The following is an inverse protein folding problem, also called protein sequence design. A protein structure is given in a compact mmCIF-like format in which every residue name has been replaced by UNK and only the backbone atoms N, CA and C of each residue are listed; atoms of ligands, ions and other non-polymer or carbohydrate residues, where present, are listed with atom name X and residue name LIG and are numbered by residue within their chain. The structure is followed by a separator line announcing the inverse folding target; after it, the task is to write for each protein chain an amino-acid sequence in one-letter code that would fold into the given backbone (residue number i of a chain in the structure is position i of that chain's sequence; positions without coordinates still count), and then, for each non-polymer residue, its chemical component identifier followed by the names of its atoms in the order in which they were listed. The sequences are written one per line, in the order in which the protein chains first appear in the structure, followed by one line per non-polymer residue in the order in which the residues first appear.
data_IF_247337048710
#
_entry.id   IF_247337048710
#
_cell.length_a   1.000
_cell.length_b   1.000
_cell.length_c   1.000
_cell.angle_alpha   90.00
_cell.angle_beta   90.00
_cell.angle_gamma   90.00
#
_symmetry.space_group_name_H-M   'P 1'
#
loop_
_entity.id
_entity.type
_entity.pdbx_description
1 polymer ?
#
# COMPACT_ATOMS: atom_id res chain seq x y z
N UNK A 1 -28.51 -18.43 -101.48
CA UNK A 1 -29.88 -17.70 -100.92
C UNK A 1 -28.98 -17.47 -99.21
N UNK A 2 -28.73 -16.67 -99.48
CA UNK A 2 -29.53 -15.37 -98.53
C UNK A 2 -29.58 -15.95 -96.60
N UNK A 3 -28.40 -15.12 -96.35
CA UNK A 3 -29.04 -13.73 -95.46
C UNK A 3 -29.90 -14.18 -93.70
N UNK A 4 -29.71 -13.61 -92.82
CA UNK A 4 -30.00 -12.74 -91.98
C UNK A 4 -29.33 -12.40 -90.20
N UNK A 5 -28.15 -11.55 -90.83
CA UNK A 5 -27.38 -10.96 -89.09
C UNK A 5 -28.79 -10.38 -88.79
N UNK A 6 -28.72 -10.51 -87.28
CA UNK A 6 -29.42 -9.59 -86.18
C UNK A 6 -28.20 -9.36 -84.83
N UNK A 7 -27.51 -8.40 -84.83
CA UNK A 7 -26.30 -8.52 -83.72
C UNK A 7 -27.00 -7.13 -82.46
N UNK A 8 -27.51 -7.94 -81.83
CA UNK A 8 -27.54 -6.80 -80.25
C UNK A 8 -26.66 -7.36 -79.73
N UNK A 9 -25.15 -6.43 -79.14
CA UNK A 9 -25.25 -5.07 -78.29
C UNK A 9 -25.02 -5.56 -77.30
N UNK A 10 -23.41 -5.60 -76.59
CA UNK A 10 -22.92 -4.87 -75.28
C UNK A 10 -23.89 -5.19 -74.09
N UNK A 11 -23.80 -6.36 -73.49
CA UNK A 11 -23.68 -6.41 -72.25
C UNK A 11 -22.51 -6.10 -71.53
N UNK A 12 -22.35 -5.17 -70.75
CA UNK A 12 -21.09 -4.92 -70.05
C UNK A 12 -21.51 -5.50 -68.52
N UNK A 13 -20.02 -6.61 -68.95
CA UNK A 13 -20.11 -7.66 -67.23
C UNK A 13 -20.36 -6.34 -66.28
N UNK A 14 -20.61 -6.15 -65.22
CA UNK A 14 -20.77 -5.62 -63.79
C UNK A 14 -20.15 -6.22 -63.27
N UNK A 15 -19.04 -6.66 -62.86
CA UNK A 15 -18.35 -7.03 -61.88
C UNK A 15 -18.93 -6.49 -61.01
N UNK A 16 -19.60 -7.75 -60.41
CA UNK A 16 -19.89 -7.81 -59.17
C UNK A 16 -18.26 -7.53 -58.01
N UNK A 17 -17.89 -6.70 -57.71
CA UNK A 17 -17.21 -6.60 -56.63
C UNK A 17 -17.33 -7.67 -55.44
N UNK A 18 -16.34 -8.67 -55.45
CA UNK A 18 -16.24 -9.54 -54.22
C UNK A 18 -16.06 -8.67 -52.99
N UNK A 19 -17.24 -8.97 -52.33
CA UNK A 19 -17.14 -8.21 -50.83
C UNK A 19 -16.12 -8.30 -49.90
N UNK A 20 -15.19 -7.29 -50.38
CA UNK A 20 -13.70 -7.59 -49.65
C UNK A 20 -13.77 -7.39 -48.42
N UNK A 21 -13.76 -8.40 -47.25
CA UNK A 21 -13.51 -8.44 -46.06
C UNK A 21 -13.02 -7.12 -45.37
N UNK A 22 -14.19 -5.89 -44.65
CA UNK A 22 -13.29 -4.99 -44.26
C UNK A 22 -12.27 -5.16 -42.95
N UNK A 23 -11.29 -4.91 -43.59
CA UNK A 23 -10.03 -5.80 -42.46
C UNK A 23 -10.22 -4.41 -41.45
N UNK A 24 -10.36 -5.11 -39.87
CA UNK A 24 -10.90 -4.31 -39.18
C UNK A 24 -9.81 -4.28 -37.71
N UNK A 25 -9.82 -2.58 -37.84
CA UNK A 25 -8.83 -2.08 -37.29
C UNK A 25 -8.48 -2.82 -35.37
N UNK A 26 -7.16 -3.00 -35.37
CA UNK A 26 -6.57 -4.10 -34.40
C UNK A 26 -6.83 -3.04 -32.81
N UNK A 27 -7.22 -1.70 -33.16
CA UNK A 27 -7.88 -0.82 -31.36
C UNK A 27 -9.10 -0.01 -32.36
N UNK A 28 -9.83 0.42 -31.60
CA UNK A 28 -10.83 1.86 -31.79
C UNK A 28 -11.30 2.19 -30.18
N UNK A 29 -11.66 3.22 -30.65
CA UNK A 29 -12.12 3.91 -29.10
C UNK A 29 -13.37 3.51 -28.22
N UNK A 30 -13.25 3.63 -27.52
CA UNK A 30 -14.82 3.09 -26.62
C UNK A 30 -15.76 4.11 -27.06
N UNK A 31 -16.68 3.06 -27.06
CA UNK A 31 -18.12 3.55 -27.61
C UNK A 31 -18.80 4.54 -26.38
N UNK A 32 -19.48 5.71 -26.30
CA UNK A 32 -19.85 6.68 -25.12
C UNK A 32 -20.68 5.47 -24.15
N UNK A 33 -21.33 5.20 -24.87
CA UNK A 33 -21.96 3.86 -23.54
C UNK A 33 -21.31 2.97 -22.76
N UNK A 34 -20.36 2.53 -23.18
CA UNK A 34 -19.14 1.54 -22.66
C UNK A 34 -18.57 2.58 -21.71
N UNK A 35 -18.12 3.92 -21.61
CA UNK A 35 -17.65 4.66 -20.78
C UNK A 35 -18.47 4.67 -19.56
N UNK A 36 -20.05 4.87 -20.24
CA UNK A 36 -20.60 5.35 -19.24
C UNK A 36 -20.77 4.16 -17.98
N UNK A 37 -20.52 2.69 -19.25
CA UNK A 37 -20.71 1.85 -18.37
C UNK A 37 -19.70 1.36 -17.18
N UNK A 38 -18.10 1.62 -17.48
CA UNK A 38 -17.14 1.37 -16.95
C UNK A 38 -16.70 2.33 -16.05
N UNK A 39 -17.34 3.68 -16.12
CA UNK A 39 -17.04 4.73 -14.93
C UNK A 39 -18.12 3.96 -14.20
N UNK A 40 -19.46 3.52 -14.17
CA UNK A 40 -20.12 2.44 -13.14
C UNK A 40 -19.56 1.47 -12.00
N UNK A 41 -18.31 0.37 -12.84
CA UNK A 41 -17.68 -0.11 -12.10
C UNK A 41 -17.37 0.26 -11.25
N UNK A 42 -17.49 -0.61 -9.98
CA UNK A 42 -16.66 -0.04 -8.57
C UNK A 42 -16.08 -1.26 -8.21
N UNK A 43 -14.91 -0.91 -7.44
CA UNK A 43 -14.49 -2.18 -6.10
C UNK A 43 -15.28 -2.22 -5.41
N UNK A 44 -15.47 -3.41 -4.55
CA UNK A 44 -16.11 -3.52 -3.37
C UNK A 44 -15.46 -2.94 -2.08
N UNK A 45 -15.77 -1.64 -1.60
CA UNK A 45 -15.26 -0.99 -0.85
C UNK A 45 -15.27 -2.04 0.22
N UNK A 46 -13.82 -3.34 0.67
CA UNK A 46 -13.83 -4.08 2.29
C UNK A 46 -13.34 -3.30 3.43
N UNK A 47 -12.93 -2.24 3.21
CA UNK A 47 -12.12 -1.40 4.40
C UNK A 47 -12.86 -1.43 5.77
N UNK A 48 -14.06 -1.37 5.56
CA UNK A 48 -14.55 -1.24 7.34
C UNK A 48 -14.59 -2.92 7.41
N UNK A 49 -14.43 -3.97 6.74
CA UNK A 49 -14.51 -5.11 7.68
C UNK A 49 -13.29 -5.37 7.47
N UNK A 50 -12.36 -5.14 6.94
CA UNK A 50 -10.92 -5.25 6.89
C UNK A 50 -10.24 -4.88 8.16
N UNK A 51 -10.64 -3.01 8.62
CA UNK A 51 -10.53 -2.27 9.82
C UNK A 51 -11.06 -3.00 11.00
N UNK A 52 -12.61 -3.51 10.70
CA UNK A 52 -13.20 -4.35 12.05
C UNK A 52 -12.40 -5.52 12.16
N UNK A 53 -11.77 -6.43 11.18
CA UNK A 53 -11.14 -7.80 11.38
C UNK A 53 -9.54 -7.87 12.07
N UNK A 54 -8.94 -6.17 11.48
CA UNK A 54 -7.51 -5.59 12.17
C UNK A 54 -7.83 -5.46 13.56
N UNK A 55 -8.88 -4.63 14.36
CA UNK A 55 -9.03 -4.36 15.51
C UNK A 55 -9.41 -5.31 16.62
N UNK A 56 -10.14 -6.83 16.08
CA UNK A 56 -10.55 -8.30 16.74
C UNK A 56 -8.81 -8.36 17.06
N UNK A 57 -8.19 -8.86 15.78
CA UNK A 57 -7.29 -9.44 15.97
C UNK A 57 -5.95 -8.99 16.99
N UNK A 58 -5.79 -7.57 17.16
CA UNK A 58 -5.45 -6.67 18.15
C UNK A 58 -5.58 -6.86 18.80
N UNK A 59 -7.22 -6.40 19.68
CA UNK A 59 -7.50 -6.59 20.82
C UNK A 59 -7.85 -8.30 21.83
N UNK A 60 -7.66 -9.04 21.12
CA UNK A 60 -7.50 -10.66 21.13
C UNK A 60 -5.99 -11.00 21.91
N UNK A 61 -5.12 -10.38 20.78
CA UNK A 61 -3.37 -10.26 21.04
C UNK A 61 -3.58 -10.05 22.51
N UNK A 62 -4.13 -9.12 22.49
CA UNK A 62 -3.67 -7.18 23.75
C UNK A 62 -4.09 -8.33 25.19
N UNK A 63 -5.35 -9.00 25.02
CA UNK A 63 -6.11 -9.57 25.84
C UNK A 63 -5.31 -10.72 26.50
N UNK A 64 -4.67 -11.36 25.41
CA UNK A 64 -4.41 -12.75 25.78
C UNK A 64 -2.83 -12.68 26.31
N UNK A 65 -2.44 -11.49 26.00
CA UNK A 65 -1.35 -11.22 27.00
C UNK A 65 -1.54 -10.83 28.27
N UNK A 66 -2.06 -9.41 28.49
CA UNK A 66 -2.34 -9.00 29.41
C UNK A 66 -3.14 -10.49 30.31
N UNK A 67 -3.79 -11.23 29.99
CA UNK A 67 -4.29 -12.12 30.91
C UNK A 67 -3.02 -13.39 31.08
N UNK A 68 -1.93 -13.77 30.31
CA UNK A 68 -0.85 -14.25 30.31
C UNK A 68 0.26 -14.15 31.74
N UNK A 69 0.08 -12.26 31.35
CA UNK A 69 1.17 -11.59 32.37
C UNK A 69 0.39 -11.67 33.49
N UNK A 70 -0.69 -11.29 33.88
CA UNK A 70 -1.55 -11.32 34.88
C UNK A 70 -1.38 -12.73 36.08
N UNK A 71 -1.33 -14.01 35.41
CA UNK A 71 -1.44 -14.91 35.69
C UNK A 71 0.05 -15.42 36.42
N UNK A 72 1.25 -14.54 35.33
CA UNK A 72 2.21 -14.84 36.19
C UNK A 72 3.42 -13.86 36.95
N UNK A 73 2.74 -12.98 37.80
CA UNK A 73 3.39 -12.23 38.48
C UNK A 73 3.92 -13.44 39.94
N UNK A 74 4.75 -13.69 39.18
CA UNK A 74 5.78 -14.59 40.47
C UNK A 74 6.84 -13.17 41.48
N UNK A 75 7.16 -13.82 42.84
CA UNK A 75 7.43 -13.41 43.38
C UNK A 75 9.08 -12.61 43.32
N UNK A 76 9.64 -13.13 41.95
CA UNK A 76 11.20 -13.05 41.33
C UNK A 76 10.70 -12.55 40.05
N UNK A 77 11.96 -11.15 40.00
CA UNK A 77 12.13 -10.43 39.18
C UNK A 77 12.84 -11.10 37.82
N UNK A 78 13.83 -12.44 37.96
CA UNK A 78 14.39 -12.66 36.95
C UNK A 78 13.24 -13.72 36.36
N UNK A 79 13.12 -14.59 37.00
CA UNK A 79 11.20 -15.97 36.57
C UNK A 79 10.73 -14.97 35.39
N UNK A 80 10.42 -13.76 35.82
CA UNK A 80 9.17 -13.02 35.10
C UNK A 80 9.60 -12.42 33.61
N UNK A 81 11.06 -11.67 33.98
CA UNK A 81 11.73 -11.38 32.81
C UNK A 81 12.03 -12.35 31.62
N UNK A 82 11.96 -13.66 32.09
CA UNK A 82 12.27 -14.74 31.39
C UNK A 82 11.09 -15.34 30.34
N UNK A 83 9.36 -15.70 31.56
CA UNK A 83 8.56 -15.81 30.82
C UNK A 83 8.01 -14.81 30.22
N UNK A 84 8.45 -13.24 30.25
CA UNK A 84 7.62 -12.20 29.37
C UNK A 84 8.67 -12.77 27.99
N UNK A 85 9.71 -12.96 27.98
CA UNK A 85 10.61 -13.45 26.55
C UNK A 85 10.31 -14.48 26.06
N UNK A 86 9.68 -15.39 26.66
CA UNK A 86 9.15 -16.67 26.17
C UNK A 86 7.61 -16.23 25.44
N UNK A 87 6.99 -15.34 25.77
CA UNK A 87 5.49 -15.09 25.19
C UNK A 87 5.63 -14.50 23.99
N UNK A 88 6.49 -14.01 23.38
CA UNK A 88 7.30 -13.61 21.79
C UNK A 88 7.21 -14.96 21.08
N UNK A 89 7.63 -16.54 21.95
CA UNK A 89 7.70 -17.66 21.35
C UNK A 89 6.30 -18.38 21.43
N UNK A 90 5.62 -18.35 21.92
CA UNK A 90 4.13 -18.58 22.31
C UNK A 90 3.38 -18.94 20.72
N UNK A 91 2.71 -19.73 20.65
CA UNK A 91 1.87 -20.32 19.62
C UNK A 91 0.93 -19.43 19.06
N UNK A 92 0.21 -19.00 20.25
CA UNK A 92 -0.77 -18.26 20.04
C UNK A 92 -0.26 -16.51 19.77
N UNK A 93 0.68 -16.52 19.99
CA UNK A 93 1.25 -14.35 19.84
C UNK A 93 1.87 -14.92 18.11
N UNK A 94 2.17 -15.66 18.03
CA UNK A 94 2.89 -16.35 16.75
C UNK A 94 2.19 -16.18 15.66
N UNK A 95 0.96 -17.36 15.76
CA UNK A 95 -0.20 -17.26 14.99
C UNK A 95 -1.12 -16.13 14.54
N UNK A 96 -1.28 -15.20 15.98
CA UNK A 96 -1.88 -14.06 15.95
C UNK A 96 -1.15 -12.60 14.74
N UNK A 97 0.30 -12.60 15.33
CA UNK A 97 1.08 -11.93 14.35
C UNK A 97 1.08 -12.14 12.75
N UNK A 98 1.24 -13.86 12.14
CA UNK A 98 1.03 -14.24 11.42
C UNK A 98 -0.26 -13.42 10.14
N UNK A 99 -1.15 -13.95 11.09
CA UNK A 99 -2.47 -13.53 10.76
C UNK A 99 -2.63 -11.94 10.48
N UNK A 100 -2.13 -11.01 11.36
CA UNK A 100 -2.39 -9.83 11.21
C UNK A 100 -1.60 -9.31 10.32
N UNK A 101 -0.43 -10.14 9.99
CA UNK A 101 0.85 -9.61 8.47
C UNK A 101 -0.04 -10.31 7.10
N UNK A 102 -0.49 -10.82 7.20
CA UNK A 102 -1.47 -11.34 5.95
C UNK A 102 -2.73 -10.23 6.18
N UNK A 103 -3.59 -10.49 6.67
CA UNK A 103 -4.86 -9.17 6.69
C UNK A 103 -4.27 -7.90 6.33
N UNK A 104 -2.83 -7.17 6.38
CA UNK A 104 -2.50 -6.44 6.59
C UNK A 104 -1.94 -6.16 5.01
N UNK A 105 -1.41 -7.08 4.40
CA UNK A 105 -1.15 -7.35 2.97
C UNK A 105 -2.71 -7.62 2.07
N UNK A 106 -3.44 -7.91 2.84
CA UNK A 106 -4.76 -8.01 1.83
C UNK A 106 -5.46 -6.69 2.04
N UNK A 107 -5.55 -5.81 2.74
CA UNK A 107 -5.68 -4.18 3.02
C UNK A 107 -4.67 -3.52 1.75
N UNK A 108 -3.45 -3.82 2.41
CA UNK A 108 -2.53 -2.77 0.77
C UNK A 108 -2.89 -3.18 -0.69
N UNK A 109 -3.74 -4.50 -0.88
CA UNK A 109 -3.89 -5.49 -2.16
C UNK A 109 -5.10 -4.25 -2.70
N UNK A 110 -6.86 -4.41 -1.43
CA UNK A 110 -7.15 -3.99 -1.85
C UNK A 110 -7.02 -2.45 -2.13
N UNK A 111 -6.18 -1.73 -1.56
CA UNK A 111 -5.72 -0.17 -1.37
C UNK A 111 -5.11 -0.04 -3.21
N UNK A 112 -4.24 -1.14 -3.14
CA UNK A 112 -3.67 -0.93 -4.64
C UNK A 112 -4.89 -1.12 -5.96
N UNK A 113 -5.54 -2.17 -5.82
CA UNK A 113 -6.30 -2.45 -6.40
C UNK A 113 -7.37 -1.15 -7.01
N UNK A 114 -7.98 -0.46 -5.73
CA UNK A 114 -9.24 0.52 -5.77
C UNK A 114 -8.46 1.93 -6.46
N UNK A 115 -6.79 2.00 -6.15
CA UNK A 115 -5.96 3.24 -6.87
C UNK A 115 -5.66 2.77 -8.23
N UNK A 116 -5.45 1.63 -8.26
CA UNK A 116 -5.28 1.31 -10.17
C UNK A 116 -6.57 1.02 -10.84
N UNK A 117 -7.62 0.90 -10.38
CA UNK A 117 -9.03 0.94 -11.14
C UNK A 117 -9.33 2.68 -11.03
N UNK A 118 -9.47 3.66 -10.31
CA UNK A 118 -9.58 4.77 -10.46
C UNK A 118 -8.28 5.45 -10.98
N UNK A 119 -7.06 4.85 -11.68
CA UNK A 119 -6.12 5.32 -12.21
C UNK A 119 -6.47 5.06 -14.27
N UNK A 120 -6.88 3.75 -14.31
CA UNK A 120 -7.44 3.12 -15.30
C UNK A 120 -8.77 4.03 -15.92
N UNK A 121 -9.41 4.66 -15.28
CA UNK A 121 -10.32 5.06 -15.46
C UNK A 121 -9.99 6.41 -16.14
N UNK A 122 -9.36 7.05 -14.88
CA UNK A 122 -8.41 8.29 -14.67
C UNK A 122 -7.96 8.50 -16.60
N UNK A 123 -7.57 7.54 -16.95
CA UNK A 123 -6.99 7.40 -17.87
C UNK A 123 -7.58 7.02 -19.48
N UNK A 124 -8.42 6.26 -19.71
CA UNK A 124 -9.37 5.94 -20.57
C UNK A 124 -10.40 6.81 -20.70
N UNK A 125 -10.89 7.96 -19.66
CA UNK A 125 -11.35 9.21 -19.86
C UNK A 125 -10.77 10.02 -20.84
N UNK A 126 -9.75 10.31 -20.42
CA UNK A 126 -9.04 11.28 -20.71
C UNK A 126 -8.44 10.66 -22.20
N UNK A 127 -8.04 9.43 -22.87
CA UNK A 127 -8.24 8.57 -24.36
C UNK A 127 -9.36 9.28 -24.88
N UNK A 128 -10.44 9.17 -24.49
CA UNK A 128 -12.07 9.35 -24.99
C UNK A 128 -11.94 10.39 -25.25
N UNK A 129 -11.66 12.09 -24.25
CA UNK A 129 -11.82 13.15 -24.63
C UNK A 129 -10.72 13.24 -25.96
N UNK A 130 -9.83 13.02 -26.03
CA UNK A 130 -8.49 13.57 -27.13
C UNK A 130 -8.71 12.29 -28.23
N UNK A 131 -9.41 11.16 -28.16
CA UNK A 131 -9.88 10.35 -29.56
C UNK A 131 -10.86 11.01 -30.35
N UNK A 132 -10.80 10.96 -31.79
CA UNK A 132 -11.80 10.96 -32.35
C UNK A 132 -12.94 9.74 -32.36
N UNK A 133 -14.16 9.72 -32.66
CA UNK A 133 -15.11 8.59 -32.31
C UNK A 133 -15.01 7.86 -33.63
N UNK A 134 -14.95 6.54 -33.61
CA UNK A 134 -15.21 5.70 -34.65
C UNK A 134 -16.50 5.83 -35.89
N UNK A 135 -16.14 6.80 -36.65
CA UNK A 135 -16.37 6.75 -38.25
C UNK A 135 -16.55 6.19 -39.30
N UNK A 136 -17.40 5.84 -40.42
CA UNK A 136 -16.57 5.76 -41.96
C UNK A 136 -15.43 6.49 -42.08
N UNK A 137 -15.27 7.78 -41.83
CA UNK A 137 -14.55 8.92 -41.97
C UNK A 137 -12.83 8.62 -41.35
N UNK A 138 -13.31 8.26 -39.90
CA UNK A 138 -12.10 7.94 -39.09
C UNK A 138 -11.75 6.37 -39.22
N UNK A 139 -12.50 5.45 -40.20
CA UNK A 139 -11.83 4.23 -40.00
C UNK A 139 -10.45 3.87 -40.68
N UNK A 140 -10.19 4.67 -41.50
CA UNK A 140 -8.59 4.55 -41.75
C UNK A 140 -7.54 5.35 -40.97
N UNK A 141 -7.56 5.75 -40.21
CA UNK A 141 -7.01 7.11 -39.42
C UNK A 141 -6.55 5.49 -38.13
N UNK A 142 -7.78 4.94 -37.64
CA UNK A 142 -7.98 3.17 -37.01
C UNK A 142 -6.99 2.03 -37.29
N UNK A 143 -7.18 2.00 -38.98
CA UNK A 143 -6.61 0.88 -39.60
C UNK A 143 -5.23 1.57 -39.73
N UNK A 144 -4.57 2.06 -40.21
CA UNK A 144 -3.11 2.81 -40.32
C UNK A 144 -2.25 2.91 -38.72
N UNK A 145 -3.02 2.55 -37.70
CA UNK A 145 -2.05 2.30 -36.41
C UNK A 145 -1.07 1.60 -36.13
N UNK A 146 0.72 1.86 -35.94
CA UNK A 146 1.67 0.99 -36.11
C UNK A 146 1.46 0.44 -34.89
N UNK A 147 1.46 -0.68 -34.96
CA UNK A 147 1.38 -1.63 -33.65
C UNK A 147 2.18 -1.23 -31.95
N UNK A 148 3.20 -0.26 -32.30
CA UNK A 148 3.70 0.65 -31.30
C UNK A 148 2.97 1.57 -30.73
N UNK A 149 2.25 2.35 -31.72
CA UNK A 149 0.89 3.08 -31.50
C UNK A 149 -0.49 2.99 -30.89
N UNK A 150 -0.75 1.35 -30.41
CA UNK A 150 -2.10 1.33 -29.93
C UNK A 150 -1.66 1.21 -28.75
N UNK A 151 -2.77 2.16 -28.19
CA UNK A 151 -3.18 2.38 -26.71
C UNK A 151 -3.23 0.68 -26.01
N UNK A 152 -2.80 0.72 -24.72
CA UNK A 152 -2.92 -0.49 -24.12
C UNK A 152 -4.38 -1.09 -24.07
N UNK A 153 -4.28 -2.22 -23.86
CA UNK A 153 -5.77 -2.97 -23.80
C UNK A 153 -6.29 -2.39 -22.14
N UNK A 154 -7.68 -2.20 -21.80
CA UNK A 154 -8.43 -2.01 -20.96
C UNK A 154 -7.76 -2.77 -19.37
N UNK A 155 -7.55 -4.24 -19.76
CA UNK A 155 -7.06 -5.31 -18.82
C UNK A 155 -5.75 -5.30 -18.38
N UNK A 156 -5.00 -5.19 -19.22
CA UNK A 156 -3.56 -4.55 -19.40
C UNK A 156 -3.24 -3.20 -18.63
N UNK A 157 -3.91 -2.56 -18.70
CA UNK A 157 -3.22 -1.23 -18.42
C UNK A 157 -4.04 -1.28 -16.43
N UNK A 158 -5.07 -1.90 -16.14
CA UNK A 158 -5.26 -2.13 -14.61
C UNK A 158 -4.32 -3.20 -14.31
N UNK A 159 -3.42 -4.19 -15.23
CA UNK A 159 -2.64 -4.76 -14.33
C UNK A 159 -1.32 -3.97 -13.71
N UNK A 160 -1.16 -3.27 -15.21
CA UNK A 160 -0.16 -2.31 -15.04
C UNK A 160 0.09 -1.46 -14.19
N UNK A 161 -0.96 -1.06 -13.61
CA UNK A 161 -1.54 0.17 -12.51
C UNK A 161 -1.74 -0.66 -11.41
N UNK A 162 -1.95 -1.62 -11.12
CA UNK A 162 -2.07 -2.96 -10.17
C UNK A 162 -0.48 -2.83 -9.18
N UNK A 163 0.33 -3.48 -10.42
CA UNK A 163 1.40 -3.85 -10.18
C UNK A 163 2.43 -2.17 -9.32
N UNK A 164 1.52 -1.53 -10.38
CA UNK A 164 2.91 -0.02 -9.84
C UNK A 164 2.15 0.41 -8.71
N UNK A 165 1.13 0.37 -8.25
CA UNK A 165 0.57 0.61 -6.98
C UNK A 165 1.00 -0.23 -5.59
N UNK A 166 0.75 -1.55 -6.04
CA UNK A 166 1.48 -2.20 -4.83
C UNK A 166 3.16 -2.38 -4.73
N UNK A 167 3.83 -1.86 -5.81
CA UNK A 167 5.10 -2.00 -5.02
C UNK A 167 5.66 -0.49 -4.79
N UNK A 168 4.84 0.35 -4.61
CA UNK A 168 4.83 1.70 -3.42
C UNK A 168 4.32 1.31 -2.34
N UNK A 169 3.72 0.62 -2.29
CA UNK A 169 3.31 0.29 -0.71
C UNK A 169 4.27 -1.48 -0.49
N UNK A 170 5.34 -1.29 -0.47
CA UNK A 170 6.35 -2.44 0.17
C UNK A 170 6.65 -2.60 1.47
N UNK A 171 6.39 -1.66 2.26
CA UNK A 171 6.89 -1.79 3.63
C UNK A 171 5.54 -1.56 4.47
N UNK A 172 4.60 -2.29 4.53
CA UNK A 172 3.73 -2.27 5.53
C UNK A 172 4.14 -1.69 7.30
N UNK A 173 4.25 -0.40 6.60
CA UNK A 173 4.91 0.20 8.03
C UNK A 173 3.53 0.32 9.07
N UNK A 174 2.26 -0.47 8.87
CA UNK A 174 1.05 -0.78 9.27
C UNK A 174 1.96 -2.05 10.21
N UNK A 175 2.09 -2.90 9.68
CA UNK A 175 2.64 -4.56 10.26
C UNK A 175 3.32 -4.07 10.97
N UNK A 176 4.70 -3.52 10.73
CA UNK A 176 5.79 -3.28 11.42
C UNK A 176 5.32 -2.47 12.61
N UNK A 177 4.58 -0.88 12.22
CA UNK A 177 4.25 -0.64 14.14
C UNK A 177 3.57 -1.55 14.85
N UNK A 178 2.70 -2.53 14.14
CA UNK A 178 2.01 -3.60 14.93
C UNK A 178 3.00 -4.44 15.71
N UNK A 179 3.90 -5.03 15.06
CA UNK A 179 4.84 -5.79 15.35
C UNK A 179 5.67 -5.16 16.91
N UNK A 180 5.93 -4.04 16.41
CA UNK A 180 7.10 -2.93 16.85
C UNK A 180 6.08 -3.05 18.38
N UNK A 181 4.96 -2.76 18.16
CA UNK A 181 4.28 -2.54 19.45
C UNK A 181 3.99 -3.66 20.45
N UNK A 182 3.93 -4.91 19.72
CA UNK A 182 3.41 -5.68 20.39
C UNK A 182 4.93 -6.39 21.15
N UNK A 183 6.12 -6.08 20.54
CA UNK A 183 7.13 -6.27 21.37
C UNK A 183 7.32 -5.60 22.47
N UNK A 184 7.04 -4.27 22.23
CA UNK A 184 7.06 -3.30 23.88
C UNK A 184 6.32 -3.36 25.05
N UNK A 185 5.33 -4.28 24.34
CA UNK A 185 3.71 -4.86 25.31
C UNK A 185 3.91 -5.79 26.00
N UNK A 186 5.22 -6.84 25.36
CA UNK A 186 5.78 -7.65 26.28
C UNK A 186 7.06 -7.73 26.79
N UNK A 187 7.86 -7.12 26.21
CA UNK A 187 8.97 -6.39 27.04
C UNK A 187 9.38 -5.09 26.86
N UNK A 188 8.96 -4.30 27.72
CA UNK A 188 8.92 -2.53 27.56
C UNK A 188 10.46 -2.22 27.47
N UNK A 189 11.81 -2.86 28.01
CA UNK A 189 13.03 -2.88 27.98
C UNK A 189 13.66 -2.86 26.43
N UNK A 190 12.94 -3.69 25.65
CA UNK A 190 13.03 -4.33 24.38
C UNK A 190 13.88 -2.82 23.24
N UNK A 191 14.86 -2.94 22.89
CA UNK A 191 15.05 -2.03 21.54
C UNK A 191 14.36 -2.19 20.36
N UNK A 192 13.70 -1.49 19.77
CA UNK A 192 12.85 -1.56 18.68
C UNK A 192 13.93 -1.21 17.71
N UNK A 193 14.20 -1.45 16.90
CA UNK A 193 15.13 -1.27 15.36
C UNK A 193 14.17 -0.91 14.44
N UNK A 194 14.61 0.09 14.11
CA UNK A 194 13.63 0.69 12.84
C UNK A 194 14.61 0.38 11.39
N UNK A 195 14.67 -0.34 11.15
CA UNK A 195 15.26 -1.02 10.37
C UNK A 195 14.14 -0.78 8.80
N UNK A 196 14.31 0.05 8.19
CA UNK A 196 14.03 0.72 7.29
C UNK A 196 14.83 1.58 6.02
N UNK A 197 16.30 1.42 6.76
CA UNK A 197 17.15 2.04 5.59
C UNK A 197 17.65 0.46 4.32
N UNK A 198 16.39 0.52 3.73
CA UNK A 198 17.46 -0.69 2.18
C UNK A 198 18.45 -0.24 1.84
N UNK A 199 19.16 -0.98 2.36
CA UNK A 199 20.59 -1.55 1.23
C UNK A 199 21.04 -3.02 1.39
N UNK A 200 19.91 -4.07 1.91
CA UNK A 200 20.54 -5.13 1.53
C UNK A 200 19.93 -5.70 0.71
N UNK A 201 20.58 -5.76 -0.50
CA UNK A 201 20.81 -6.48 -1.56
C UNK A 201 20.83 -7.95 -1.40
N UNK A 202 20.40 -8.49 -0.20
CA UNK A 202 21.15 -10.00 0.26
C UNK A 202 19.82 -11.40 0.51
N UNK A 203 19.66 -11.75 -1.23
CA UNK A 203 18.90 -12.78 -1.45
C UNK A 203 19.72 -13.92 -0.30
N UNK A 204 19.20 -13.92 0.84
CA UNK A 204 19.28 -15.58 1.61
C UNK A 204 17.89 -15.57 2.59
N UNK A 205 17.60 -16.54 1.84
CA UNK A 205 15.98 -17.50 2.63
C UNK A 205 16.80 -18.24 4.32
N UNK A 206 17.30 -17.58 5.17
CA UNK A 206 17.80 -18.26 6.09
C UNK A 206 17.08 -17.60 7.34
N UNK A 207 16.69 -18.03 8.30
CA UNK A 207 16.13 -17.53 9.82
C UNK A 207 16.99 -17.12 10.52
N UNK A 208 17.70 -16.03 10.27
CA UNK A 208 18.20 -14.89 10.94
C UNK A 208 17.85 -14.38 12.19
N UNK A 209 17.96 -15.23 13.68
CA UNK A 209 18.24 -14.65 14.66
C UNK A 209 18.69 -12.86 14.35
N UNK A 210 17.58 -12.18 14.84
CA UNK A 210 18.05 -10.82 15.27
C UNK A 210 18.92 -10.72 16.03
N UNK A 211 19.60 -10.13 15.87
CA UNK A 211 21.13 -9.77 16.45
C UNK A 211 20.40 -8.57 17.41
N UNK A 212 20.26 -9.06 18.31
CA UNK A 212 19.49 -8.19 19.70
C UNK A 212 20.71 -6.78 20.63
N UNK A 213 21.39 -6.33 19.03
CA UNK A 213 21.87 -5.16 19.85
C UNK A 213 21.28 -4.73 21.35
N UNK A 214 22.61 -5.31 22.45
CA UNK A 214 22.55 -5.25 23.90
C UNK A 214 21.60 -3.56 24.23
N UNK A 215 21.28 -3.06 23.76
CA UNK A 215 20.65 -1.68 24.73
C UNK A 215 19.31 -2.08 25.37
N UNK A 216 19.07 -1.31 26.37
CA UNK A 216 18.15 -1.27 26.90
C UNK A 216 17.76 0.50 27.27
N UNK A 217 15.87 0.64 26.49
CA UNK A 217 15.39 1.53 26.22
C UNK A 217 15.32 2.06 27.65
N UNK A 218 15.91 3.26 28.17
CA UNK A 218 15.46 4.23 29.46
C UNK A 218 13.88 4.65 29.27
N UNK A 219 12.58 3.85 30.59
CA UNK A 219 11.51 4.45 30.58
C UNK A 219 11.62 5.84 31.46
N UNK A 220 12.48 6.32 32.14
CA UNK A 220 12.77 7.46 32.54
C UNK A 220 13.09 8.77 31.39
N UNK A 221 11.99 9.76 32.58
CA UNK A 221 12.57 11.25 30.99
C UNK A 221 13.94 11.74 31.80
N UNK A 222 14.73 12.05 31.10
CA UNK A 222 15.56 12.60 31.10
C UNK A 222 15.38 14.00 31.62
N UNK A 223 14.77 14.60 31.46
CA UNK A 223 14.29 15.97 32.50
C UNK A 223 13.96 15.82 33.89
N UNK A 224 12.85 15.21 34.37
CA UNK A 224 12.25 14.84 35.22
C UNK A 224 12.69 14.01 36.73
N UNK A 225 14.03 12.71 35.59
CA UNK A 225 14.61 11.46 36.19
C UNK A 225 13.12 10.67 36.69
N UNK A 226 12.00 10.95 36.40
CA UNK A 226 10.85 10.38 36.89
C UNK A 226 10.85 8.98 35.62
N UNK A 227 9.78 7.93 36.06
CA UNK A 227 9.33 7.68 35.02
C UNK A 227 7.69 8.27 34.50
N UNK A 228 8.17 8.25 32.78
CA UNK A 228 7.39 8.91 31.91
C UNK A 228 5.91 8.48 31.86
N UNK A 229 4.96 9.23 31.82
CA UNK A 229 3.38 8.78 31.97
C UNK A 229 3.07 9.40 30.81
N UNK A 230 3.22 10.52 30.35
CA UNK A 230 2.54 10.77 28.92
C UNK A 230 4.03 11.39 28.32
N UNK A 231 4.75 10.43 27.40
CA UNK A 231 5.94 10.77 26.93
C UNK A 231 5.28 11.08 25.15
N UNK A 232 6.57 12.50 25.27
CA UNK A 232 6.12 13.13 23.79
C UNK A 232 7.71 12.85 23.18
N UNK A 233 7.70 12.37 21.69
CA UNK A 233 9.02 12.53 21.10
C UNK A 233 9.05 13.63 20.18
N UNK A 234 10.44 14.06 20.19
CA UNK A 234 11.07 15.51 19.15
C UNK A 234 11.08 14.59 17.80
N UNK A 235 11.23 15.87 17.37
CA UNK A 235 11.47 15.74 15.79
C UNK A 235 13.26 15.05 16.00
N UNK A 236 14.09 15.53 16.89
CA UNK A 236 15.07 14.64 16.89
C UNK A 236 15.35 13.24 17.54
N UNK A 237 15.00 12.33 17.86
CA UNK A 237 14.09 10.85 17.95
C UNK A 237 14.38 11.19 19.81
N UNK A 238 14.22 12.05 20.32
CA UNK A 238 14.56 11.99 21.86
C UNK A 238 13.24 11.93 22.60
N UNK A 239 12.63 11.23 23.31
CA UNK A 239 11.30 11.43 24.02
C UNK A 239 11.49 11.87 25.87
N UNK A 240 10.15 12.54 25.70
CA UNK A 240 10.36 13.15 27.29
C UNK A 240 8.69 13.71 28.15
N UNK A 241 8.71 13.66 29.28
CA UNK A 241 7.55 13.62 29.75
C UNK A 241 7.00 15.21 29.51
N UNK A 242 5.74 15.16 28.95
CA UNK A 242 4.94 16.47 27.98
C UNK A 242 5.22 17.25 29.35
N UNK A 243 4.83 17.26 30.58
CA UNK A 243 4.06 18.11 31.40
C UNK A 243 5.96 18.73 31.41
N UNK A 244 7.29 18.03 31.68
CA UNK A 244 8.57 18.37 32.24
C UNK A 244 9.05 19.02 31.00
N UNK A 245 9.04 18.45 29.64
CA UNK A 245 9.43 18.94 28.33
C UNK A 245 8.62 20.58 28.46
N UNK A 246 7.40 21.01 28.62
CA UNK A 246 6.58 22.14 28.91
C UNK A 246 7.23 23.16 30.21
N UNK A 247 7.67 22.67 30.96
CA UNK A 247 8.57 23.19 31.86
C UNK A 247 9.70 23.88 31.49
N UNK A 248 10.57 23.06 31.44
CA UNK A 248 11.63 23.21 30.55
C UNK A 248 11.66 24.29 29.55
N UNK A 249 11.11 24.13 28.62
CA UNK A 249 10.48 25.39 27.72
C UNK A 249 9.76 26.71 28.34
N UNK A 250 9.43 26.79 29.34
CA UNK A 250 8.62 27.90 30.04
C UNK A 250 10.08 28.44 30.83
N UNK A 251 10.73 27.61 31.42
CA UNK A 251 12.14 28.15 32.46
C UNK A 251 13.20 28.06 31.34
N UNK A 252 13.47 28.01 30.32
CA UNK A 252 14.86 27.94 29.70
C UNK A 252 14.56 29.20 29.31
N UNK A 253 16.14 29.71 29.37
CA UNK A 253 16.61 30.98 28.34
C UNK A 253 16.10 31.21 27.12
N UNK A 254 15.92 32.41 26.60
CA UNK A 254 15.11 32.52 24.96
C UNK A 254 16.04 31.33 24.09
N UNK A 255 16.96 31.19 24.44
CA UNK A 255 18.28 30.81 23.50
C UNK A 255 18.13 29.38 23.05
N UNK A 256 17.67 28.43 24.45
CA UNK A 256 17.64 27.32 24.60
C UNK A 256 15.96 26.84 24.72
N UNK A 257 15.09 27.80 24.65
CA UNK A 257 13.60 27.38 24.63
C UNK A 257 13.26 25.92 23.82
N UNK A 258 13.97 26.85 22.64
CA UNK A 258 13.30 25.97 21.38
C UNK A 258 14.92 24.89 20.83
N UNK A 259 15.78 24.33 21.76
CA UNK A 259 16.53 23.17 21.95
C UNK A 259 16.11 22.12 22.60
N UNK A 260 16.38 20.76 21.89
CA UNK A 260 16.18 19.96 22.94
C UNK A 260 17.51 19.62 23.71
N UNK A 261 16.76 19.48 25.11
CA UNK A 261 17.54 18.93 26.51
C UNK A 261 19.12 17.86 26.26
N UNK A 262 19.00 17.05 25.30
CA UNK A 262 19.90 16.08 25.48
C UNK A 262 20.55 16.26 23.96
N UNK A 263 20.29 16.55 22.81
CA UNK A 263 21.14 16.89 21.91
C UNK A 263 21.28 18.57 21.47
N UNK A 264 20.48 19.27 22.01
CA UNK A 264 20.69 20.55 21.46
C UNK A 264 19.99 21.02 20.21
N UNK A 265 19.16 20.29 19.36
CA UNK A 265 18.80 20.55 18.35
C UNK A 265 17.37 21.34 18.22
N UNK A 266 17.27 22.12 17.40
CA UNK A 266 16.05 22.83 17.07
C UNK A 266 14.89 22.39 16.90
N UNK A 267 13.89 22.41 18.32
CA UNK A 267 12.53 21.68 17.98
C UNK A 267 11.44 22.91 17.70
N UNK A 268 10.76 22.04 16.78
CA UNK A 268 9.34 23.19 15.99
C UNK A 268 8.67 22.98 17.34
N UNK A 269 7.56 23.87 17.42
CA UNK A 269 6.56 23.69 18.51
C UNK A 269 5.75 22.44 18.66
N UNK A 270 5.79 21.66 19.80
CA UNK A 270 4.86 20.88 20.40
C UNK A 270 3.54 21.25 21.06
#
# INVERSE_FOLDING_TARGET
MSESDVGIGTGADVEVQDGSLIDLPKYYPLHKKLIQEMNNIKAVDFSPLLTFAESEIDSSLNRYIDSTLELNEGEDDFEDNLKKKLLLKDEVIINGTNTYELLSKIIMDDEALREALRATKGEINNRFRNEEPLSFETLKLYQDYSSNDIPMEIVDLLNEKNIQSQQKNLSSAKFKKFHNRLQVYIDPFAVVTDNGNNNDNDNDDNDEDVEIAGGSVELTCPISKQIMENPVITECGHTFEQTSLRQYKNEASQADKDRCPVCGQKMKNI
#
